data_IF_100968437003
#
_entry.id   IF_100968437003
#
_cell.length_a   1.000
_cell.length_b   1.000
_cell.length_c   1.000
_cell.angle_alpha   90.00
_cell.angle_beta   90.00
_cell.angle_gamma   90.00
#
_symmetry.space_group_name_H-M   'P 1'
#
loop_
_entity.id
_entity.type
_entity.pdbx_description
1 polymer ?
#
# COMPACT_ATOMS: atom_id res chain seq x y z
N UNK A 1 -5.35 2.94 14.65
CA UNK A 1 -4.48 4.14 14.47
C UNK A 1 -3.16 3.62 14.86
N UNK A 2 -1.70 2.95 14.16
CA UNK A 2 -1.53 2.47 14.62
C UNK A 2 0.44 2.56 13.82
N UNK A 3 -0.13 2.01 12.64
CA UNK A 3 1.34 2.64 11.55
C UNK A 3 1.52 3.57 11.13
N UNK A 4 0.17 4.61 10.56
CA UNK A 4 0.43 5.93 10.25
C UNK A 4 0.79 6.73 11.01
N UNK A 5 0.90 6.60 12.26
CA UNK A 5 1.36 7.79 13.45
C UNK A 5 3.35 7.69 13.23
N UNK A 6 3.71 6.70 12.36
CA UNK A 6 5.08 6.37 11.68
C UNK A 6 5.59 6.84 10.52
N UNK A 7 4.75 6.95 9.93
CA UNK A 7 4.56 7.54 8.54
C UNK A 7 3.08 7.67 7.78
N UNK A 8 2.36 9.24 7.58
CA UNK A 8 1.40 9.27 7.05
C UNK A 8 1.69 10.30 5.91
N UNK A 9 1.28 9.76 4.63
CA UNK A 9 1.28 9.94 3.59
C UNK A 9 0.46 11.41 3.22
N UNK A 10 1.55 12.65 2.40
CA UNK A 10 0.98 13.52 2.42
C UNK A 10 0.28 13.25 0.89
N UNK A 11 -1.32 13.55 0.57
CA UNK A 11 -2.25 12.97 -0.61
C UNK A 11 -2.74 14.61 -0.34
N UNK A 12 -2.86 15.22 -1.02
CA UNK A 12 -4.10 16.17 -2.38
C UNK A 12 -5.62 15.65 -2.34
N UNK A 13 -6.15 15.47 -1.12
CA UNK A 13 -7.53 15.23 -1.53
C UNK A 13 -8.51 15.90 -2.56
N UNK A 14 -7.71 16.86 -2.75
CA UNK A 14 -8.89 17.87 -3.90
C UNK A 14 -9.07 17.34 -4.80
N UNK A 15 -7.82 16.34 -5.46
CA UNK A 15 -7.54 15.68 -6.52
C UNK A 15 -8.31 14.46 -6.96
N UNK A 16 -9.09 14.24 -5.96
CA UNK A 16 -10.60 12.82 -5.39
C UNK A 16 -11.53 13.13 -5.42
N UNK A 17 -11.97 12.90 -6.77
CA UNK A 17 -13.75 13.30 -6.89
C UNK A 17 -14.30 11.77 -6.68
N UNK A 18 -15.21 11.57 -5.48
CA UNK A 18 -16.14 10.22 -4.84
C UNK A 18 -17.20 10.13 -5.94
N UNK A 19 -17.67 10.95 -6.63
CA UNK A 19 -18.58 10.95 -7.47
C UNK A 19 -20.54 10.10 -6.70
N UNK A 20 -20.87 8.87 -7.27
CA UNK A 20 -21.77 8.97 -6.79
C UNK A 20 -21.70 7.62 -5.78
N UNK A 21 -20.25 7.76 -5.04
CA UNK A 21 -19.96 6.76 -3.78
C UNK A 21 -20.57 6.89 -2.64
N UNK A 22 -20.94 6.09 -2.10
CA UNK A 22 -21.43 6.68 -0.60
C UNK A 22 -20.23 7.35 0.50
N UNK A 23 -20.67 8.36 1.32
CA UNK A 23 -19.72 8.88 2.25
C UNK A 23 -19.34 7.77 3.32
N UNK A 24 -20.00 7.09 3.70
CA UNK A 24 -19.41 5.56 4.31
C UNK A 24 -18.17 5.09 3.62
N UNK A 25 -18.35 4.77 2.54
CA UNK A 25 -17.58 3.66 1.86
C UNK A 25 -16.46 4.68 1.28
N UNK A 26 -16.47 5.99 1.37
CA UNK A 26 -15.40 6.97 0.96
C UNK A 26 -14.64 7.25 1.64
N UNK A 27 -15.32 7.28 2.87
CA UNK A 27 -14.54 7.29 3.67
C UNK A 27 -13.44 6.55 4.08
N UNK A 28 -13.60 4.59 4.15
CA UNK A 28 -13.25 3.82 4.14
C UNK A 28 -12.10 3.73 3.17
N UNK A 29 -12.74 3.93 1.62
CA UNK A 29 -11.68 4.34 0.59
C UNK A 29 -10.54 5.08 1.26
N UNK A 30 -10.46 6.27 1.36
CA UNK A 30 -9.12 7.36 1.87
C UNK A 30 -8.74 6.58 2.78
N UNK A 31 -8.92 5.76 3.61
CA UNK A 31 -7.78 5.31 4.98
C UNK A 31 -7.15 4.41 4.10
N UNK A 32 -7.89 3.17 3.27
CA UNK A 32 -6.94 2.00 2.35
C UNK A 32 -6.10 2.83 1.68
N UNK A 33 -6.47 3.98 0.50
CA UNK A 33 -5.54 4.54 0.10
C UNK A 33 -4.52 4.83 1.02
N UNK A 34 -4.00 5.57 2.14
CA UNK A 34 -3.64 5.86 2.92
C UNK A 34 -2.56 4.76 3.34
N UNK A 35 -2.97 3.76 4.18
CA UNK A 35 -2.74 2.68 4.64
C UNK A 35 -1.66 2.15 2.80
N UNK A 36 -2.61 2.18 2.11
CA UNK A 36 -1.48 1.65 0.93
C UNK A 36 -0.45 2.48 0.37
N UNK A 37 -0.28 3.94 0.28
CA UNK A 37 1.09 4.37 0.78
C UNK A 37 1.57 4.35 1.17
N UNK A 38 1.29 3.69 2.48
CA UNK A 38 2.31 3.76 3.64
C UNK A 38 2.84 2.47 3.49
N UNK A 39 2.04 1.20 3.10
CA UNK A 39 3.02 0.02 2.83
C UNK A 39 4.05 0.00 2.03
N UNK A 40 3.89 0.50 0.67
CA UNK A 40 4.56 0.71 -0.22
C UNK A 40 5.84 1.28 0.29
N UNK A 41 5.79 3.00 1.05
CA UNK A 41 6.76 3.20 1.41
C UNK A 41 7.87 2.65 2.61
N UNK A 42 7.11 1.87 3.08
CA UNK A 42 7.58 0.67 4.28
C UNK A 42 8.67 -0.09 3.47
N UNK A 43 7.84 -0.61 2.10
CA UNK A 43 8.82 -1.70 1.17
C UNK A 43 9.85 -1.11 0.36
N UNK A 44 9.62 0.15 -0.55
CA UNK A 44 10.95 1.01 -0.88
C UNK A 44 12.28 1.08 0.54
N UNK A 45 11.62 1.67 1.91
CA UNK A 45 12.65 1.99 2.51
C UNK A 45 13.66 0.23 3.25
N UNK A 46 12.43 -0.59 2.95
CA UNK A 46 13.32 -2.04 3.05
C UNK A 46 13.91 -2.38 2.05
N UNK A 47 13.63 -2.21 0.43
CA UNK A 47 14.72 -2.51 -0.36
C UNK A 47 15.89 -1.24 -0.26
N UNK A 48 15.64 0.03 -0.09
CA UNK A 48 17.07 0.74 0.41
C UNK A 48 17.77 0.30 1.34
N UNK A 49 17.16 0.12 2.60
CA UNK A 49 17.88 -0.82 3.41
C UNK A 49 19.00 -2.05 3.09
N UNK A 50 18.33 -3.08 2.40
CA UNK A 50 18.81 -4.13 1.59
C UNK A 50 19.85 -4.08 1.04
N UNK A 51 19.16 -3.08 -0.20
CA UNK A 51 20.68 -2.54 -1.43
C UNK A 51 21.38 -1.39 -0.72
N UNK A 52 21.54 -1.09 0.08
CA UNK A 52 22.92 -0.48 0.69
C UNK A 52 23.25 -1.26 1.27
N UNK A 53 24.57 -1.86 0.82
CA UNK A 53 25.76 -2.74 1.16
C UNK A 53 26.36 -1.72 2.30
N UNK A 54 26.20 -2.54 3.63
CA UNK A 54 26.75 -1.82 4.58
C UNK A 54 28.00 -0.79 4.10
N UNK A 55 28.63 -0.15 4.05
CA UNK A 55 29.74 0.70 3.83
C UNK A 55 31.03 0.27 4.64
N UNK A 56 31.93 -0.56 4.25
CA UNK A 56 32.92 -1.19 4.84
C UNK A 56 33.73 0.45 5.24
N UNK A 57 33.36 0.39 6.51
CA UNK A 57 34.11 1.73 7.91
C UNK A 57 35.40 1.68 7.43
N UNK A 58 36.21 3.11 6.80
CA UNK A 58 37.37 2.91 6.38
C UNK A 58 38.18 2.13 7.51
N UNK A 59 39.05 1.72 6.80
CA UNK A 59 39.93 0.44 7.61
C UNK A 59 40.68 1.01 9.03
N UNK A 60 40.57 1.82 10.03
CA UNK A 60 41.25 2.21 11.10
C UNK A 60 39.97 1.27 12.52
N UNK A 61 41.15 0.70 12.98
CA UNK A 61 40.38 -0.22 14.31
C UNK A 61 39.24 -0.18 14.24
N UNK A 62 38.15 -1.17 13.97
CA UNK A 62 37.32 -2.16 14.51
C UNK A 62 37.06 -2.91 15.45
N UNK A 63 37.80 -2.72 16.34
CA UNK A 63 37.66 -4.05 17.36
C UNK A 63 36.37 -4.91 17.63
N UNK A 64 36.29 -6.24 16.68
CA UNK A 64 35.36 -7.09 16.75
C UNK A 64 34.32 -6.90 17.26
N UNK A 65 34.05 -6.52 17.93
CA UNK A 65 32.61 -6.09 18.94
C UNK A 65 31.38 -4.74 17.99
N UNK A 66 32.26 -4.12 17.41
CA UNK A 66 31.46 -2.77 16.39
C UNK A 66 31.11 -3.12 15.04
N UNK A 67 31.54 -4.49 14.58
CA UNK A 67 30.72 -5.02 13.21
C UNK A 67 29.75 -6.00 13.98
N UNK A 68 29.40 -6.31 15.19
CA UNK A 68 28.44 -7.41 15.76
C UNK A 68 27.30 -6.20 16.11
N UNK A 69 27.83 -5.37 16.93
CA UNK A 69 26.65 -4.07 17.06
C UNK A 69 25.94 -3.52 15.55
N UNK A 70 26.83 -3.07 14.90
CA UNK A 70 26.20 -2.80 13.50
C UNK A 70 25.12 -3.77 12.59
N UNK A 71 25.72 -4.87 12.92
CA UNK A 71 24.74 -6.07 12.42
C UNK A 71 23.58 -5.78 13.21
N UNK A 72 23.45 -6.13 14.25
CA UNK A 72 22.10 -5.91 15.11
C UNK A 72 21.65 -5.01 15.25
N UNK A 73 22.06 -3.37 14.93
CA UNK A 73 21.35 -2.62 14.77
C UNK A 73 20.63 -2.56 13.25
N UNK A 74 20.92 -2.78 12.42
CA UNK A 74 20.54 -3.20 10.77
C UNK A 74 19.73 -4.16 10.78
N UNK A 75 20.13 -5.24 11.39
CA UNK A 75 18.74 -6.24 11.88
C UNK A 75 17.61 -6.21 12.71
N UNK A 76 17.75 -4.85 13.69
CA UNK A 76 16.90 -4.64 13.99
C UNK A 76 15.53 -3.50 13.24
N UNK A 77 16.57 -2.49 12.29
CA UNK A 77 15.93 -1.85 11.80
C UNK A 77 15.05 -2.82 10.48
N UNK A 78 15.84 -3.51 9.89
CA UNK A 78 14.90 -4.39 8.86
C UNK A 78 13.83 -4.63 9.60
N UNK A 79 13.67 -5.65 10.80
CA UNK A 79 12.52 -6.19 11.79
C UNK A 79 11.44 -4.94 11.37
N UNK A 80 12.60 -4.21 12.51
CA UNK A 80 11.19 -2.56 12.37
C UNK A 80 10.01 -2.24 11.18
N UNK A 81 10.85 -2.18 9.68
CA UNK A 81 10.52 -1.96 8.75
C UNK A 81 9.45 -2.46 8.23
N UNK A 82 9.66 -4.30 7.97
CA UNK A 82 8.73 -5.15 7.87
C UNK A 82 7.67 -5.38 8.78
N UNK A 83 7.93 -4.98 9.82
CA UNK A 83 6.80 -4.94 11.12
C UNK A 83 5.63 -3.99 11.02
N UNK A 84 6.49 -2.87 10.32
CA UNK A 84 5.47 -1.37 9.54
C UNK A 84 4.26 -1.28 8.09
N UNK A 85 5.61 -1.90 7.60
CA UNK A 85 4.78 -2.47 6.07
C UNK A 85 3.70 -4.02 6.59
N UNK A 86 3.95 -4.68 7.27
CA UNK A 86 3.23 -5.88 7.03
C UNK A 86 1.67 -5.44 8.06
N UNK A 87 2.12 -4.35 9.05
CA UNK A 87 0.64 -3.76 9.95
C UNK A 87 -0.06 -2.61 8.91
N UNK A 88 0.58 -2.18 8.11
CA UNK A 88 -0.15 -1.01 7.10
C UNK A 88 -0.79 -2.42 6.29
N UNK A 89 -0.26 -3.34 5.32
CA UNK A 89 -1.38 -4.05 4.69
C UNK A 89 -2.54 -4.68 4.99
N UNK A 90 -1.87 -5.08 6.82
CA UNK A 90 -3.10 -5.78 7.23
C UNK A 90 -4.33 -5.27 7.39
N UNK A 91 -3.90 -3.57 8.08
CA UNK A 91 -5.17 -2.61 7.91
C UNK A 91 -5.48 -2.63 6.98
N UNK A 92 -4.98 -1.93 5.62
CA UNK A 92 -5.81 -2.01 4.54
C UNK A 92 -6.85 -2.77 4.01
N UNK A 93 -6.27 -4.33 4.33
CA UNK A 93 -7.32 -5.45 4.22
C UNK A 93 -8.36 -5.35 5.09
N UNK A 94 -8.41 -5.19 6.48
CA UNK A 94 -9.23 -4.86 7.72
C UNK A 94 -10.44 -4.01 6.93
N UNK A 95 -10.06 -2.92 6.42
CA UNK A 95 -10.31 -1.59 5.31
C UNK A 95 -11.17 -1.90 4.84
N UNK A 96 -10.81 -3.30 4.08
CA UNK A 96 -11.84 -3.20 2.66
C UNK A 96 -12.65 -4.22 3.15
N UNK A 97 -12.27 -5.42 3.92
CA UNK A 97 -13.41 -6.02 4.48
C UNK A 97 -14.19 -5.72 5.43
N UNK A 98 -14.08 -4.08 5.69
CA UNK A 98 -15.12 -3.41 6.46
C UNK A 98 -15.78 -2.95 5.71
N UNK A 99 -15.53 -2.14 4.23
CA UNK A 99 -16.26 -1.56 3.46
C UNK A 99 -17.07 -2.64 2.78
N UNK A 100 -17.04 -3.92 3.03
CA UNK A 100 -17.81 -4.77 2.28
C UNK A 100 -19.01 -5.00 3.29
N UNK A 101 -19.03 -4.41 4.60
CA UNK A 101 -20.33 -4.90 5.38
C UNK A 101 -21.32 -3.60 5.05
N UNK A 102 -20.83 -2.27 4.38
CA UNK A 102 -21.43 -1.44 3.55
C UNK A 102 -22.14 -1.69 2.80
N UNK A 103 -21.95 -2.18 1.53
CA UNK A 103 -22.04 -2.69 0.20
C UNK A 103 -23.20 -3.98 -0.04
N UNK A 104 -24.59 -4.33 -0.62
CA UNK A 104 -25.18 -5.34 -0.74
C UNK A 104 -24.37 -6.37 -1.55
N UNK A 105 -25.29 -7.33 -0.39
CA UNK A 105 -24.72 -9.32 -0.35
C UNK A 105 -24.90 -9.55 -1.68
N UNK A 106 -25.28 -8.92 -2.52
CA UNK A 106 -25.84 -9.34 -3.64
C UNK A 106 -25.28 -7.84 -4.48
N UNK A 107 -24.83 -8.04 -5.89
CA UNK A 107 -23.63 -7.54 -6.59
C UNK A 107 -24.84 -6.88 -7.32
N UNK A 108 -25.07 -5.24 -7.44
CA UNK A 108 -26.28 -4.24 -7.46
C UNK A 108 -25.64 -3.32 -8.91
N UNK A 109 -24.01 -3.67 -8.60
CA UNK A 109 -23.43 -2.87 -10.08
C UNK A 109 -23.39 -1.18 -9.27
N UNK A 110 -23.77 -0.65 -8.15
CA UNK A 110 -23.59 0.24 -7.61
C UNK A 110 -21.95 0.80 -7.76
N UNK A 111 -21.56 1.75 -7.83
CA UNK A 111 -20.45 2.74 -7.53
C UNK A 111 -19.35 2.12 -6.17
N UNK A 112 -20.31 1.62 -5.62
CA UNK A 112 -19.80 1.82 -3.78
C UNK A 112 -19.26 -0.21 -4.17
N UNK A 113 -20.02 -1.30 -4.47
CA UNK A 113 -20.04 -2.48 -4.65
C UNK A 113 -19.03 -2.37 -5.85
N UNK A 114 -18.64 -1.82 -6.87
CA UNK A 114 -17.93 -1.71 -7.86
C UNK A 114 -16.29 -1.55 -7.48
N UNK A 115 -16.42 -0.52 -6.68
CA UNK A 115 -15.03 0.12 -5.71
C UNK A 115 -14.68 -0.94 -4.88
N UNK A 116 -15.72 -1.35 -3.89
CA UNK A 116 -15.43 -2.58 -2.99
C UNK A 116 -14.39 -4.02 -3.40
N UNK A 117 -15.13 -4.23 -5.03
CA UNK A 117 -15.11 -5.74 -5.63
C UNK A 117 -13.55 -5.12 -6.51
N UNK A 118 -13.42 -3.94 -7.03
CA UNK A 118 -12.16 -3.94 -7.49
C UNK A 118 -10.80 -3.23 -6.37
N UNK A 119 -10.98 -2.94 -5.33
CA UNK A 119 -9.93 -2.79 -4.33
C UNK A 119 -9.28 -4.49 -3.56
N UNK A 120 -10.44 -5.26 -3.47
CA UNK A 120 -10.44 -6.63 -2.73
C UNK A 120 -9.79 -7.24 -4.14
N UNK A 121 -10.14 -6.97 -5.36
CA UNK A 121 -9.10 -7.99 -6.47
C UNK A 121 -7.75 -7.26 -6.46
N UNK A 122 -7.80 -5.86 -7.01
CA UNK A 122 -6.38 -5.33 -7.16
C UNK A 122 -5.15 -5.17 -6.16
N UNK A 123 -5.92 -5.16 -4.49
CA UNK A 123 -5.28 -5.28 -3.16
C UNK A 123 -4.45 -6.95 -2.89
N UNK A 124 -5.15 -7.91 -4.20
CA UNK A 124 -4.58 -9.41 -3.91
C UNK A 124 -4.91 -9.96 -2.65
N UNK A 125 -6.49 -9.85 -1.91
CA UNK A 125 -6.52 -10.31 -0.65
C UNK A 125 -6.85 -11.60 -0.99
N UNK A 126 -6.39 -12.63 -0.99
CA UNK A 126 -6.75 -14.33 -0.87
C UNK A 126 -6.56 -14.70 0.80
N UNK A 127 -7.87 -15.43 0.96
CA UNK A 127 -7.58 -16.13 2.19
C UNK A 127 -6.40 -16.70 3.52
N UNK A 128 -5.46 -16.90 2.99
CA UNK A 128 -4.12 -16.92 3.63
C UNK A 128 -3.11 -16.84 3.41
N UNK A 129 -3.14 -15.50 2.41
CA UNK A 129 -1.51 -14.33 2.37
C UNK A 129 -1.92 -12.88 2.85
N UNK A 130 -1.02 -12.68 3.60
CA UNK A 130 -0.39 -11.10 4.22
C UNK A 130 -0.07 -10.46 3.28
N UNK A 131 0.30 -10.51 1.77
CA UNK A 131 0.74 -9.99 0.74
C UNK A 131 -0.36 -8.64 0.03
N UNK A 132 -0.74 -7.99 0.81
CA UNK A 132 -1.38 -6.69 0.01
C UNK A 132 -0.84 -6.06 -1.15
N UNK A 133 -0.96 -6.34 -2.46
CA UNK A 133 -0.41 -6.08 -3.56
C UNK A 133 -1.00 -4.07 -3.44
N UNK A 134 -0.65 -3.54 -2.51
CA UNK A 134 -0.97 -2.30 -2.66
C UNK A 134 -0.68 -1.09 -3.38
N UNK A 135 0.55 -1.40 -4.47
CA UNK A 135 0.99 -0.74 -5.11
C UNK A 135 -0.45 0.03 -6.24
N UNK A 136 -0.74 -1.18 -7.05
CA UNK A 136 -1.54 -1.04 -7.70
C UNK A 136 -3.11 0.43 -7.42
N UNK A 137 -3.09 0.51 -5.99
CA UNK A 137 -4.43 1.11 -5.53
C UNK A 137 -3.64 2.38 -4.82
N UNK A 138 -2.68 2.67 -5.14
CA UNK A 138 -1.79 3.96 -4.13
C UNK A 138 -1.76 5.91 -5.48
N UNK A 139 -3.13 5.79 -5.74
CA UNK A 139 -3.93 6.75 -6.09
C UNK A 139 -3.13 8.37 -6.00
N UNK A 140 -2.90 8.75 -6.71
CA UNK A 140 -2.09 10.59 -6.28
C UNK A 140 -3.42 11.28 -6.89
N UNK A 141 -3.99 10.72 -7.69
CA UNK A 141 -5.67 11.47 -7.90
C UNK A 141 -6.57 10.08 -8.41
N UNK A 142 -7.75 10.64 -8.04
CA UNK A 142 -9.26 9.24 -8.21
C UNK A 142 -10.26 10.27 -8.79
N UNK A 143 -10.98 9.67 -9.91
CA UNK A 143 -12.21 10.67 -10.56
C UNK A 143 -13.10 8.86 -10.66
N UNK A 144 -14.24 9.19 -9.30
CA UNK A 144 -15.12 7.71 -9.61
C UNK A 144 -15.63 7.62 -10.53
N UNK A 145 -16.08 8.57 -11.65
CA UNK A 145 -16.99 8.04 -12.64
C UNK A 145 -16.09 7.23 -13.53
N UNK A 146 -14.74 8.06 -13.62
CA UNK A 146 -13.55 7.47 -14.80
C UNK A 146 -13.36 6.06 -14.27
N UNK A 147 -12.69 6.11 -13.15
CA UNK A 147 -11.95 4.92 -12.27
C UNK A 147 -12.89 4.02 -12.32
N UNK A 148 -14.32 3.98 -12.08
CA UNK A 148 -15.35 3.43 -11.94
C UNK A 148 -16.40 2.70 -13.19
N UNK A 149 -15.89 3.14 -14.43
CA UNK A 149 -16.35 2.87 -15.45
C UNK A 149 -15.75 1.71 -16.19
N UNK A 150 -16.70 0.35 -16.66
CA UNK A 150 -17.45 -0.41 -17.06
C UNK A 150 -17.51 -1.45 -16.01
N UNK A 151 -17.03 -2.79 -15.97
CA UNK A 151 -17.19 -4.02 -15.23
C UNK A 151 -15.77 -4.13 -14.13
N UNK A 152 -16.00 -4.37 -12.92
CA UNK A 152 -15.19 -4.58 -12.10
C UNK A 152 -13.63 -5.41 -12.82
N UNK A 153 -13.51 -6.33 -13.29
CA UNK A 153 -12.22 -7.03 -14.22
C UNK A 153 -11.99 -5.95 -14.80
N UNK A 154 -12.23 -4.86 -15.72
CA UNK A 154 -12.18 -3.89 -16.59
C UNK A 154 -11.07 -3.12 -15.50
N UNK A 155 -11.84 -2.54 -14.09
CA UNK A 155 -11.25 -1.10 -13.54
C UNK A 155 -10.14 -2.14 -12.83
N UNK A 156 -9.91 -3.31 -12.18
CA UNK A 156 -9.02 -4.05 -11.68
C UNK A 156 -7.90 -3.82 -12.74
N UNK A 157 -8.01 -4.49 -14.22
CA UNK A 157 -6.62 -4.54 -15.12
C UNK A 157 -5.96 -2.84 -15.71
N UNK A 158 -6.92 -2.17 -15.33
CA UNK A 158 -6.23 -0.66 -15.09
C UNK A 158 -5.57 -0.44 -14.56
N UNK A 159 -5.70 -0.19 -12.98
CA UNK A 159 -5.33 0.16 -11.75
C UNK A 159 -3.88 -0.67 -12.31
N UNK A 160 -3.86 -1.85 -12.17
CA UNK A 160 -2.60 -3.23 -12.41
C UNK A 160 -2.13 -2.50 -13.33
N UNK A 161 -2.49 -2.17 -14.88
CA UNK A 161 -1.72 -1.82 -15.90
C UNK A 161 -0.75 0.08 -15.50
N UNK A 162 -1.64 0.18 -14.90
CA UNK A 162 -1.07 2.09 -14.52
C UNK A 162 0.52 1.50 -13.54
N UNK A 163 -0.04 0.76 -12.82
CA UNK A 163 1.87 0.31 -12.17
C UNK A 163 2.87 -0.02 -12.85
N UNK A 164 2.29 -0.74 -13.76
CA UNK A 164 3.59 -0.80 -14.71
C UNK A 164 4.02 0.00 -15.80
N UNK A 165 3.56 1.28 -16.06
CA UNK A 165 3.54 2.35 -16.38
C UNK A 165 4.73 3.33 -15.73
N UNK A 166 4.32 3.51 -14.34
CA UNK A 166 4.83 4.25 -13.54
C UNK A 166 6.01 4.34 -12.89
N UNK A 167 6.47 2.33 -12.58
CA UNK A 167 7.68 2.24 -12.17
C UNK A 167 8.81 2.49 -12.75
N UNK A 168 9.72 3.23 -12.71
CA UNK A 168 10.76 3.57 -12.41
C UNK A 168 12.13 2.85 -13.58
N UNK A 169 12.65 3.06 -14.58
CA UNK A 169 13.03 2.32 -15.46
C UNK A 169 14.52 1.08 -14.40
N UNK A 170 14.36 0.38 -14.45
CA UNK A 170 15.72 0.04 -13.27
C UNK A 170 17.10 -0.22 -13.98
N UNK A 171 17.92 0.86 -13.27
CA UNK A 171 19.07 1.26 -13.87
C UNK A 171 19.67 -0.33 -13.57
N UNK A 172 19.87 -0.62 -14.46
CA UNK A 172 21.17 -1.86 -14.75
C UNK A 172 22.60 -1.44 -13.94
#
# INVERSE_FOLDING_TARGET
MDVLNFYMPDIDWTLFDRGDVSTEIWGKFKEVILLCHAAVHWERELKALRGSRPQALPTGTLNGSNGHMLGQSVHSAIHQIEMHMRRANFLATEKILEMGKDVPKKYDGSAGAKLFVALRASVGIQADDCSAQCISVCFTEFDAQQELAGEPVAIVRRWQEREISEAPPLKG
#
